data_IF_699776595261
#
_entry.id   IF_699776595261
#
_cell.length_a   1.000
_cell.length_b   1.000
_cell.length_c   1.000
_cell.angle_alpha   90.00
_cell.angle_beta   90.00
_cell.angle_gamma   90.00
#
_symmetry.space_group_name_H-M   'P 1'
#
loop_
_entity.id
_entity.type
_entity.pdbx_description
1 polymer ?
#
# COMPACT_ATOMS: atom_id res chain seq x y z
N UNK A 1 -10.84 -9.51 -7.39
CA UNK A 1 -10.72 -10.65 -6.39
C UNK A 1 -9.66 -9.87 -5.51
N UNK A 2 -9.99 -9.85 -3.99
CA UNK A 2 -9.34 -9.17 -3.19
C UNK A 2 -7.65 -9.77 -2.87
N UNK A 3 -6.48 -8.50 -2.77
CA UNK A 3 -4.84 -8.70 -3.42
C UNK A 3 -4.69 -9.70 -2.77
N UNK A 4 -3.70 -10.85 -3.14
CA UNK A 4 -3.00 -11.91 -2.45
C UNK A 4 -1.90 -11.11 -2.16
N UNK A 5 -0.88 -11.71 -0.89
CA UNK A 5 0.58 -10.72 -0.12
C UNK A 5 1.02 -11.33 -0.57
N UNK A 6 0.91 -12.77 -1.50
CA UNK A 6 2.22 -13.36 -2.14
C UNK A 6 2.56 -13.05 -3.03
N UNK A 7 1.92 -12.13 -4.40
CA UNK A 7 1.99 -12.53 -5.26
C UNK A 7 2.65 -10.79 -5.33
N UNK A 8 3.10 -10.17 -4.18
CA UNK A 8 2.85 -8.84 -3.66
C UNK A 8 4.60 -8.64 -3.87
N UNK A 9 5.41 -7.68 -5.32
CA UNK A 9 6.36 -7.92 -5.26
C UNK A 9 6.90 -6.59 -4.99
N UNK A 10 6.86 -5.89 -3.40
CA UNK A 10 7.47 -4.79 -3.06
C UNK A 10 8.53 -4.79 -3.25
N UNK A 11 9.31 -3.46 -3.13
CA UNK A 11 10.57 -3.21 -2.90
C UNK A 11 11.09 -2.51 -0.96
N UNK A 12 12.15 -3.05 -0.51
CA UNK A 12 12.44 -2.34 0.83
C UNK A 12 12.97 -1.25 0.41
N UNK A 13 12.39 -0.21 -0.04
CA UNK A 13 12.40 1.20 -0.03
C UNK A 13 11.78 1.99 0.65
N UNK A 14 12.10 3.10 0.81
CA UNK A 14 10.97 4.16 1.21
C UNK A 14 10.36 4.77 -0.20
N UNK A 15 9.09 5.05 -0.03
CA UNK A 15 8.11 5.67 -1.46
C UNK A 15 6.79 5.79 -0.38
N UNK A 16 5.39 5.52 -1.93
CA UNK A 16 4.30 6.15 -1.43
C UNK A 16 3.56 3.87 -1.87
N UNK A 17 2.26 4.00 -1.83
CA UNK A 17 2.06 3.03 -1.98
C UNK A 17 0.46 3.38 -2.43
N UNK A 18 -0.48 2.25 -3.33
CA UNK A 18 -1.82 2.75 -3.40
C UNK A 18 -2.89 1.44 -3.58
N UNK A 19 -3.31 1.46 -3.01
CA UNK A 19 -4.64 0.47 -2.94
C UNK A 19 -5.43 0.90 -3.98
N UNK A 20 -5.50 -0.02 -5.16
CA UNK A 20 -6.73 0.29 -6.29
C UNK A 20 -7.56 -0.78 -6.52
N UNK A 21 -8.82 -0.57 -6.72
CA UNK A 21 -9.89 -1.05 -7.53
C UNK A 21 -9.42 -1.70 -8.70
N UNK A 22 -10.12 -2.65 -9.25
CA UNK A 22 -10.30 -3.14 -10.51
C UNK A 22 -10.57 -2.24 -11.56
N UNK A 23 -11.29 -1.14 -11.23
CA UNK A 23 -11.68 0.09 -12.44
C UNK A 23 -10.31 1.23 -12.15
N UNK A 24 -9.38 0.66 -11.58
CA UNK A 24 -8.13 1.27 -11.78
C UNK A 24 -8.12 2.87 -10.84
N UNK A 25 -9.29 3.08 -9.85
CA UNK A 25 -9.83 3.71 -8.76
C UNK A 25 -8.96 4.06 -7.65
N UNK A 26 -8.31 4.39 -7.25
CA UNK A 26 -7.45 4.61 -5.78
C UNK A 26 -8.55 4.75 -4.44
N UNK A 27 -8.29 3.62 -3.83
CA UNK A 27 -9.63 3.67 -2.68
C UNK A 27 -8.33 4.04 -1.19
N UNK A 28 -7.56 4.15 -1.39
CA UNK A 28 -6.07 4.57 -0.22
C UNK A 28 -4.23 4.60 -0.86
N UNK A 29 -4.53 5.60 0.16
CA UNK A 29 -2.34 6.30 -0.57
C UNK A 29 -2.09 6.04 0.78
N UNK A 30 -0.84 5.84 0.45
CA UNK A 30 0.05 5.87 2.03
C UNK A 30 1.50 5.77 2.01
N UNK A 31 2.01 6.46 2.88
CA UNK A 31 3.64 6.29 2.65
C UNK A 31 4.51 5.25 3.59
N UNK A 32 5.31 5.12 3.24
CA UNK A 32 6.07 3.93 4.19
C UNK A 32 7.59 4.43 3.87
N UNK A 33 8.65 3.86 4.44
CA UNK A 33 9.91 4.33 4.77
C UNK A 33 10.64 2.61 4.27
N UNK A 34 9.90 1.55 4.20
CA UNK A 34 9.97 0.34 3.43
C UNK A 34 8.68 0.08 2.97
N UNK A 35 8.16 -0.14 1.57
CA UNK A 35 7.04 0.23 0.60
C UNK A 35 6.82 -2.05 1.74
N UNK A 36 7.57 -2.54 1.15
CA UNK A 36 7.49 -4.35 1.60
C UNK A 36 6.65 -4.80 2.59
N UNK A 37 7.91 -3.66 3.70
CA UNK A 37 7.30 -4.08 5.17
C UNK A 37 6.17 -3.83 5.58
N UNK A 38 5.84 -2.42 4.94
CA UNK A 38 4.81 -1.71 5.54
C UNK A 38 3.05 -2.24 5.45
N UNK A 39 3.47 -2.52 3.49
CA UNK A 39 1.75 -3.49 2.95
C UNK A 39 1.58 -4.49 3.62
N UNK A 40 2.96 -5.52 3.83
CA UNK A 40 3.01 -7.07 4.49
C UNK A 40 2.23 -6.72 5.78
N UNK A 41 2.59 -5.64 6.42
CA UNK A 41 1.42 -5.34 7.86
C UNK A 41 0.08 -5.36 7.64
N UNK A 42 -0.80 -4.84 6.47
CA UNK A 42 -1.75 -5.08 6.01
C UNK A 42 -2.50 -6.14 6.25
N UNK A 43 -1.82 -7.44 5.87
CA UNK A 43 -2.06 -8.39 5.69
C UNK A 43 -1.69 -9.83 7.35
N UNK A 44 -1.48 -8.88 8.76
CA UNK A 44 -1.21 -9.30 9.05
C UNK A 44 -2.37 -9.59 9.87
N UNK A 45 -2.38 -10.99 10.89
CA UNK A 45 -3.78 -11.50 11.27
C UNK A 45 -4.32 -10.57 12.09
N UNK A 46 -3.57 -9.25 12.78
CA UNK A 46 -3.92 -8.16 13.67
C UNK A 46 -3.24 -7.11 13.56
N UNK A 47 -3.71 -6.32 12.88
CA UNK A 47 -3.72 -5.60 11.83
C UNK A 47 -3.21 -4.09 12.44
N UNK A 48 -2.70 -3.22 12.72
CA UNK A 48 -2.65 -2.10 13.63
C UNK A 48 -3.62 -0.58 13.52
N UNK A 49 -4.76 -0.98 12.20
CA UNK A 49 -5.74 -0.41 12.01
C UNK A 49 -6.88 -1.07 11.97
N UNK A 50 -7.67 -1.04 12.55
CA UNK A 50 -9.30 -1.39 12.28
C UNK A 50 -9.84 -1.24 10.78
N UNK A 51 -9.43 -0.34 10.25
CA UNK A 51 -9.68 -0.36 8.60
C UNK A 51 -9.16 -1.10 7.75
N UNK A 52 -7.74 -1.56 7.90
CA UNK A 52 -7.15 -2.52 7.31
C UNK A 52 -7.82 -3.77 6.63
N UNK A 53 -8.48 -4.80 7.36
CA UNK A 53 -9.02 -5.73 6.53
C UNK A 53 -10.33 -5.20 5.76
N UNK A 54 -11.20 -4.21 5.61
CA UNK A 54 -11.79 -3.38 4.56
C UNK A 54 -11.01 -2.91 3.79
N UNK A 55 -9.94 -2.65 3.63
CA UNK A 55 -9.36 -1.90 2.48
C UNK A 55 -8.97 -3.18 1.66
N UNK A 56 -8.37 -4.33 2.13
CA UNK A 56 -7.47 -5.09 1.52
C UNK A 56 -8.54 -5.94 0.85
N UNK A 57 -9.71 -5.83 1.72
CA UNK A 57 -10.97 -6.77 1.03
C UNK A 57 -11.58 -5.84 -0.19
N UNK A 58 -11.38 -4.97 -0.22
CA UNK A 58 -12.17 -3.63 -1.01
C UNK A 58 -11.23 -3.38 -2.34
N UNK A 59 -10.09 -4.01 -2.38
CA UNK A 59 -9.12 -3.38 -3.31
C UNK A 59 -8.47 -5.17 -3.91
N UNK A 60 -8.39 -4.82 -5.49
CA UNK A 60 -7.61 -5.59 -6.20
C UNK A 60 -6.27 -5.44 -6.44
N UNK A 61 -5.41 -4.72 -6.36
CA UNK A 61 -4.00 -4.27 -6.90
C UNK A 61 -3.32 -3.29 -5.90
N UNK A 62 -2.25 -3.53 -5.43
CA UNK A 62 -1.15 -2.82 -4.84
C UNK A 62 -0.46 -2.34 -5.45
N UNK A 63 -0.06 -0.68 -6.06
CA UNK A 63 0.76 -0.04 -6.56
C UNK A 63 1.66 0.84 -6.04
N UNK A 64 2.62 1.12 -5.85
CA UNK A 64 3.59 2.01 -5.44
C UNK A 64 4.78 2.96 -6.61
N UNK A 65 5.26 3.90 -5.92
CA UNK A 65 6.26 4.69 -5.74
C UNK A 65 7.06 4.94 -5.23
N UNK A 66 8.40 4.46 -5.74
CA UNK A 66 9.86 4.57 -4.70
C UNK A 66 9.99 5.70 -4.76
N UNK A 67 10.55 6.67 -3.52
CA UNK A 67 10.98 7.94 -3.09
C UNK A 67 12.44 7.91 -2.90
N UNK A 68 12.91 8.74 -2.96
CA UNK A 68 14.74 8.93 -2.47
C UNK A 68 14.83 9.44 -1.04
N UNK A 69 13.46 9.91 -0.50
CA UNK A 69 13.15 10.10 0.23
C UNK A 69 11.84 10.43 1.13
N UNK A 70 11.30 10.05 2.41
CA UNK A 70 9.75 10.26 2.78
C UNK A 70 9.23 11.69 2.29
N UNK A 71 10.32 12.67 2.55
CA UNK A 71 9.77 13.77 1.85
C UNK A 71 9.69 14.01 0.78
N UNK A 72 9.92 13.20 -0.15
CA UNK A 72 9.33 13.78 -1.91
C UNK A 72 7.95 13.22 -1.94
N UNK A 73 7.57 11.93 -0.89
CA UNK A 73 6.14 11.45 -1.04
C UNK A 73 5.38 12.76 -0.60
N UNK A 74 5.29 13.49 0.32
CA UNK A 74 5.01 14.66 0.45
C UNK A 74 4.41 15.87 -0.70
N UNK A 75 5.27 15.65 -2.02
CA UNK A 75 4.95 16.47 -3.18
C UNK A 75 3.86 16.18 -4.07
N UNK A 76 3.98 14.97 -3.75
CA UNK A 76 3.03 13.91 -4.48
C UNK A 76 1.35 13.60 -4.00
N UNK A 77 0.98 14.53 -3.47
CA UNK A 77 -0.44 14.38 -2.37
C UNK A 77 -1.08 15.85 -3.15
N UNK A 78 -0.15 16.49 -4.28
CA UNK A 78 -0.98 17.66 -4.66
C UNK A 78 -2.03 17.22 -6.31
#
# INVERSE_FOLDING_TARGET
MAVDPTSLDLPDKPGVYLFRRVDDRVTYVGKATDLRSRVRSYFAPNPDRKMVPRLVSDSDHVDFIVTKSPSEALILER
#
